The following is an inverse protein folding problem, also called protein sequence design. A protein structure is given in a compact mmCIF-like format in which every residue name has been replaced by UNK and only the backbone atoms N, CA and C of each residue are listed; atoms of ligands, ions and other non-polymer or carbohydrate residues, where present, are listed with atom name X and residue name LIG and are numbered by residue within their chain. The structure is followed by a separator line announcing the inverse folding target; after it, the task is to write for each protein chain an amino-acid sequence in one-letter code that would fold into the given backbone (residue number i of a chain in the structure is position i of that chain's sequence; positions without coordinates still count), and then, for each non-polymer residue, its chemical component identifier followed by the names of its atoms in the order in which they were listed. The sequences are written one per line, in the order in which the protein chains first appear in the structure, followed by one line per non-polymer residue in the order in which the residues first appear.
data_IF_774534084468
#
_entry.id   IF_774534084468
#
_cell.length_a   1.000
_cell.length_b   1.000
_cell.length_c   1.000
_cell.angle_alpha   90.00
_cell.angle_beta   90.00
_cell.angle_gamma   90.00
#
_symmetry.space_group_name_H-M   'P 1'
#
loop_
_entity.id
_entity.type
_entity.pdbx_description
1 polymer ?
#
# COMPACT_ATOMS: atom_id res chain seq x y z
N UNK A 1 -19.00 17.38 -18.30
CA UNK A 1 -19.58 15.89 -17.39
C UNK A 1 -18.07 15.75 -17.06
N UNK A 2 -16.80 15.87 -17.57
CA UNK A 2 -15.01 15.83 -17.62
C UNK A 2 -14.60 15.53 -16.13
N UNK A 3 -14.57 16.39 -15.62
CA UNK A 3 -14.29 16.89 -14.26
C UNK A 3 -14.95 16.05 -13.08
N UNK A 4 -16.64 15.75 -12.70
CA UNK A 4 -16.76 14.86 -12.22
C UNK A 4 -16.47 13.28 -11.87
N UNK A 5 -16.04 12.52 -13.70
CA UNK A 5 -15.46 11.19 -13.77
C UNK A 5 -14.27 11.08 -13.37
N UNK A 6 -13.29 12.23 -13.75
CA UNK A 6 -12.19 12.79 -12.85
C UNK A 6 -11.89 12.59 -11.07
N UNK A 7 -12.87 13.35 -10.52
CA UNK A 7 -12.67 13.39 -9.17
C UNK A 7 -13.13 11.90 -8.78
N UNK A 8 -14.09 11.07 -9.50
CA UNK A 8 -14.44 9.95 -9.34
C UNK A 8 -13.52 8.71 -9.63
N UNK A 9 -13.03 8.60 -10.41
CA UNK A 9 -11.76 7.87 -10.99
C UNK A 9 -11.12 7.80 -9.66
N UNK A 10 -10.30 9.10 -9.07
CA UNK A 10 -9.07 9.30 -8.11
C UNK A 10 -9.19 9.23 -6.89
N UNK A 11 -11.11 8.88 -7.04
CA UNK A 11 -11.51 8.36 -5.47
C UNK A 11 -11.16 6.53 -5.80
N UNK A 12 -11.56 5.81 -6.71
CA UNK A 12 -11.79 4.43 -6.81
C UNK A 12 -9.78 4.63 -6.82
N UNK A 13 -9.32 5.09 -7.12
CA UNK A 13 -7.52 4.58 -7.41
C UNK A 13 -6.88 4.66 -6.06
N UNK A 14 -7.61 5.31 -5.46
CA UNK A 14 -7.36 6.25 -3.61
C UNK A 14 -6.97 4.78 -2.92
N UNK A 15 -8.81 4.36 -3.45
CA UNK A 15 -9.25 3.04 -2.29
C UNK A 15 -8.22 1.82 -2.55
N UNK A 16 -7.93 1.73 -4.11
CA UNK A 16 -7.05 1.00 -4.58
C UNK A 16 -5.54 0.97 -3.82
N UNK A 17 -5.60 1.99 -4.06
CA UNK A 17 -3.80 2.08 -3.23
C UNK A 17 -3.93 1.73 -1.52
N UNK A 18 -4.91 2.34 -1.08
CA UNK A 18 -5.55 1.52 0.36
C UNK A 18 -5.33 0.35 0.94
N UNK A 19 -6.18 -0.53 0.22
CA UNK A 19 -6.35 -1.91 -0.14
C UNK A 19 -5.32 -2.32 -0.06
N UNK A 20 -4.16 -1.74 -1.43
CA UNK A 20 -2.95 -2.62 -1.67
C UNK A 20 -1.73 -2.33 -0.45
N UNK A 21 -1.97 -1.10 -0.23
CA UNK A 21 -1.13 -0.58 1.21
C UNK A 21 -1.57 -1.64 2.25
N UNK A 22 -2.90 -1.86 2.80
CA UNK A 22 -3.36 -2.69 4.04
C UNK A 22 -2.73 -3.79 3.83
N UNK A 23 -2.93 -4.51 2.30
CA UNK A 23 -1.82 -6.06 1.95
C UNK A 23 -0.77 -6.01 2.18
N UNK A 24 0.10 -5.07 1.88
CA UNK A 24 1.37 -5.57 2.24
C UNK A 24 1.94 -5.06 3.66
N UNK A 25 1.01 -4.42 4.24
CA UNK A 25 1.09 -4.34 5.60
C UNK A 25 0.68 -5.72 6.35
N UNK A 26 -0.41 -6.53 5.37
CA UNK A 26 -1.13 -7.60 6.12
C UNK A 26 0.02 -8.59 5.94
N UNK A 27 0.67 -8.55 4.83
CA UNK A 27 2.01 -9.70 4.65
C UNK A 27 2.79 -9.53 5.58
N UNK A 28 3.17 -8.46 6.57
CA UNK A 28 4.51 -8.35 7.55
C UNK A 28 3.54 -8.99 8.84
N UNK A 29 1.87 -8.88 9.13
CA UNK A 29 1.79 -9.13 10.31
C UNK A 29 0.96 -11.11 9.94
N UNK A 30 1.09 -11.44 8.85
CA UNK A 30 0.98 -12.90 8.94
C UNK A 30 1.71 -13.65 8.25
N UNK A 31 3.30 -13.34 8.27
CA UNK A 31 4.06 -14.21 8.03
C UNK A 31 5.21 -14.34 9.08
N UNK A 32 4.64 -15.82 9.43
CA UNK A 32 5.16 -16.32 10.98
C UNK A 32 6.33 -15.48 11.16
N UNK A 33 6.67 -15.65 12.66
CA UNK A 33 7.73 -15.17 13.23
C UNK A 33 8.73 -16.28 13.03
N UNK A 34 8.73 -17.50 12.23
CA UNK A 34 9.30 -19.01 12.41
C UNK A 34 10.43 -19.21 11.71
N UNK A 35 11.27 -18.12 11.36
CA UNK A 35 12.87 -18.18 10.79
C UNK A 35 13.37 -17.14 10.72
N UNK A 36 12.89 -16.08 11.56
CA UNK A 36 13.32 -14.58 11.45
C UNK A 36 15.00 -13.95 11.56
N UNK A 37 15.86 -14.69 12.63
CA UNK A 37 17.09 -14.91 12.69
C UNK A 37 18.29 -15.09 12.01
N UNK A 38 17.85 -16.06 10.38
CA UNK A 38 18.88 -16.57 9.91
C UNK A 38 19.06 -16.21 8.69
N UNK A 39 17.42 -16.35 7.95
CA UNK A 39 17.43 -15.91 6.44
C UNK A 39 17.57 -14.60 5.85
N UNK A 40 18.39 -13.98 5.01
CA UNK A 40 18.75 -12.68 4.17
C UNK A 40 17.66 -12.31 3.52
N UNK A 41 16.72 -13.17 3.00
CA UNK A 41 15.68 -13.29 2.05
C UNK A 41 14.23 -12.69 3.14
N UNK A 42 14.63 -12.83 4.12
CA UNK A 42 13.19 -12.39 5.12
C UNK A 42 13.27 -10.65 5.19
N UNK A 43 14.52 -10.67 5.80
CA UNK A 43 15.02 -8.87 5.95
C UNK A 43 14.42 -7.93 4.41
N UNK A 44 14.82 -8.49 3.15
CA UNK A 44 14.78 -8.11 1.96
C UNK A 44 12.64 -8.13 1.89
N UNK A 45 12.08 -9.18 1.99
CA UNK A 45 10.72 -9.33 1.95
C UNK A 45 10.18 -8.08 2.91
N UNK A 46 10.36 -8.10 4.14
CA UNK A 46 9.81 -7.09 5.03
C UNK A 46 10.64 -5.85 4.90
N UNK A 47 11.83 -5.31 4.37
CA UNK A 47 11.81 -4.39 3.77
C UNK A 47 11.35 -3.53 2.59
N UNK A 48 10.88 -4.83 1.17
CA UNK A 48 10.31 -4.20 0.61
C UNK A 48 8.58 -4.32 0.36
N UNK A 49 7.97 -4.78 1.88
CA UNK A 49 6.74 -4.51 2.05
C UNK A 49 6.70 -3.48 3.31
N UNK A 50 7.59 -3.01 3.94
CA UNK A 50 6.79 -2.35 4.57
C UNK A 50 6.97 -0.79 3.53
N UNK A 51 8.52 -0.76 2.31
CA UNK A 51 8.35 0.50 1.41
C UNK A 51 7.26 0.48 0.20
N UNK A 52 7.03 -0.92 -0.37
CA UNK A 52 5.59 -0.58 -1.07
C UNK A 52 4.07 -0.11 0.05
N UNK A 53 3.96 -0.79 1.49
CA UNK A 53 2.92 -0.63 1.89
C UNK A 53 3.17 0.88 2.28
N UNK A 54 4.03 1.60 2.58
CA UNK A 54 4.29 3.11 2.91
C UNK A 54 4.04 3.56 1.34
N UNK A 55 4.50 3.26 0.34
CA UNK A 55 4.15 4.19 -1.37
C UNK A 55 3.12 4.18 -1.47
N UNK A 56 2.16 3.24 -1.28
CA UNK A 56 0.65 3.19 -1.89
C UNK A 56 -0.23 3.78 -1.17
N UNK A 57 0.47 3.34 0.26
CA UNK A 57 -0.57 4.80 1.25
C UNK A 57 -0.04 6.20 1.23
N UNK A 58 0.78 6.41 0.91
CA UNK A 58 1.13 7.65 0.31
C UNK A 58 0.53 8.35 -0.94
N UNK A 59 0.63 7.37 -2.14
CA UNK A 59 -0.46 7.55 -3.26
C UNK A 59 -1.73 7.84 -2.90
N UNK A 60 -2.39 6.55 -2.20
CA UNK A 60 -3.74 6.39 -1.65
C UNK A 60 -4.13 8.38 -1.53
N UNK A 61 -3.50 8.73 -0.26
CA UNK A 61 -3.37 10.18 0.50
C UNK A 61 -3.29 11.33 -0.72
N UNK A 62 -2.40 10.94 -1.87
CA UNK A 62 -2.23 12.28 -2.86
C UNK A 62 -3.41 12.42 -4.12
N UNK A 63 -3.72 11.10 -3.97
CA UNK A 63 -4.90 10.77 -4.59
C UNK A 63 -6.41 11.26 -4.17
N UNK A 64 -6.46 11.09 -3.02
CA UNK A 64 -7.62 11.51 -2.22
C UNK A 64 -7.37 13.26 -2.32
N UNK A 65 -6.53 14.02 -1.53
CA UNK A 65 -6.08 15.16 -1.86
C UNK A 65 -6.64 15.77 -2.74
N UNK A 66 -5.69 15.03 -4.25
CA UNK A 66 -6.27 15.77 -5.37
C UNK A 66 -7.90 15.38 -5.80
N UNK A 67 -8.61 14.86 -5.04
CA UNK A 67 -9.97 14.44 -5.60
C UNK A 67 -11.05 15.16 -4.64
N UNK A 68 -10.44 15.61 -3.64
CA UNK A 68 -11.18 17.06 -2.71
C UNK A 68 -11.34 18.47 -3.31
#
# INVERSE_FOLDING_TARGET
MLKKDKSSLLKVLSGICGNLSAGWFGIILITPGFEIAFNSNYWAILTQSIGFGILFLWLAFELERSSL
#
